data_IF_100963713298
#
_entry.id   IF_100963713298
#
_cell.length_a   1.000
_cell.length_b   1.000
_cell.length_c   1.000
_cell.angle_alpha   90.00
_cell.angle_beta   90.00
_cell.angle_gamma   90.00
#
_symmetry.space_group_name_H-M   'P 1'
#
loop_
_entity.id
_entity.type
_entity.pdbx_description
1 polymer ?
#
# COMPACT_ATOMS: atom_id res chain seq x y z
N UNK A 1 -53.10 2.89 15.76
CA UNK A 1 -51.96 1.83 15.14
C UNK A 1 -51.31 2.68 14.01
N UNK A 2 -50.78 3.99 15.13
CA UNK A 2 -49.95 4.81 14.00
C UNK A 2 -48.50 5.43 15.18
N UNK A 3 -48.33 5.05 16.03
CA UNK A 3 -47.29 5.24 16.86
C UNK A 3 -46.14 4.56 17.04
N UNK A 4 -46.00 3.73 16.36
CA UNK A 4 -44.84 2.50 16.40
C UNK A 4 -43.79 2.65 15.26
N UNK A 5 -44.21 3.88 14.13
CA UNK A 5 -43.33 4.13 12.72
C UNK A 5 -42.62 5.31 12.66
N UNK A 6 -42.82 6.60 13.81
CA UNK A 6 -41.93 7.56 13.82
C UNK A 6 -40.59 7.42 14.93
N UNK A 7 -40.83 6.24 15.87
CA UNK A 7 -39.35 5.64 16.53
C UNK A 7 -38.23 5.16 16.14
N UNK A 8 -38.27 4.36 15.01
CA UNK A 8 -37.18 3.29 13.88
C UNK A 8 -36.62 4.58 13.00
N UNK A 9 -37.04 5.42 12.47
CA UNK A 9 -36.33 6.53 11.68
C UNK A 9 -35.58 7.46 12.41
N UNK A 10 -35.53 7.61 14.36
CA UNK A 10 -34.90 8.02 15.00
C UNK A 10 -33.68 7.33 15.51
N UNK A 11 -33.89 6.55 15.58
CA UNK A 11 -33.00 5.39 15.73
C UNK A 11 -31.96 4.72 14.74
N UNK A 12 -32.16 4.73 13.87
CA UNK A 12 -31.40 4.86 12.50
C UNK A 12 -30.58 5.97 12.00
N UNK A 13 -31.19 7.02 12.48
CA UNK A 13 -30.67 8.25 12.24
C UNK A 13 -29.52 8.65 13.15
N UNK A 14 -29.63 8.06 14.46
CA UNK A 14 -28.66 8.36 16.15
C UNK A 14 -27.63 7.40 15.37
N UNK A 15 -27.73 5.98 15.12
CA UNK A 15 -27.03 4.97 15.14
C UNK A 15 -25.92 5.02 13.89
N UNK A 16 -26.60 6.22 12.40
CA UNK A 16 -25.74 6.90 11.44
C UNK A 16 -24.53 8.01 12.39
N UNK A 17 -25.11 8.63 12.75
CA UNK A 17 -24.42 9.75 13.52
C UNK A 17 -23.53 9.16 14.09
N UNK A 18 -23.26 8.24 15.00
CA UNK A 18 -22.42 7.17 15.86
C UNK A 18 -21.37 7.21 14.58
N UNK A 19 -21.73 6.36 13.82
CA UNK A 19 -21.51 5.56 12.88
C UNK A 19 -20.17 6.77 11.84
N UNK A 20 -20.80 7.52 11.64
CA UNK A 20 -19.65 8.74 10.83
C UNK A 20 -18.81 9.36 11.83
N UNK A 21 -19.61 9.48 13.29
CA UNK A 21 -18.24 10.41 14.05
C UNK A 21 -17.10 9.09 14.10
N UNK A 22 -17.34 7.91 14.65
CA UNK A 22 -16.73 6.58 14.71
C UNK A 22 -15.74 6.57 13.14
N UNK A 23 -16.47 6.56 12.26
CA UNK A 23 -15.09 6.26 11.54
C UNK A 23 -14.40 7.77 11.04
N UNK A 24 -15.23 9.32 11.59
CA UNK A 24 -14.12 10.02 11.12
C UNK A 24 -12.96 10.19 12.24
N UNK A 25 -13.37 9.90 13.50
CA UNK A 25 -12.28 9.58 14.61
C UNK A 25 -11.29 8.77 14.33
N UNK A 26 -11.57 7.09 13.97
CA UNK A 26 -10.49 6.17 13.52
C UNK A 26 -9.61 6.63 11.90
N UNK A 27 -10.45 7.50 11.52
CA UNK A 27 -9.47 7.88 10.21
C UNK A 27 -8.47 9.29 10.18
N UNK A 28 -8.58 10.06 11.55
CA UNK A 28 -8.41 10.64 12.89
C UNK A 28 -7.33 10.41 13.16
N UNK A 29 -7.22 9.10 13.79
CA UNK A 29 -6.30 8.45 15.01
C UNK A 29 -5.16 7.73 13.74
N UNK A 30 -5.84 7.45 12.62
CA UNK A 30 -4.78 7.06 11.86
C UNK A 30 -3.85 7.78 10.88
N UNK A 31 -4.66 9.23 10.61
CA UNK A 31 -3.78 9.87 10.49
C UNK A 31 -2.31 10.46 11.47
N UNK A 32 -2.88 10.85 12.46
CA UNK A 32 -1.89 10.92 13.55
C UNK A 32 -0.96 10.11 13.88
N UNK A 33 -1.10 8.86 13.59
CA UNK A 33 0.04 7.90 13.48
C UNK A 33 0.82 7.61 12.56
N UNK A 34 -0.14 7.79 11.56
CA UNK A 34 0.91 7.98 10.37
C UNK A 34 1.92 8.71 10.15
N UNK A 35 1.81 10.04 10.56
CA UNK A 35 2.72 10.90 10.91
C UNK A 35 4.43 10.46 11.97
N UNK A 36 3.59 10.20 12.94
CA UNK A 36 4.33 9.70 14.09
C UNK A 36 5.24 8.62 13.83
N UNK A 37 4.86 7.02 12.69
CA UNK A 37 5.39 6.52 12.22
C UNK A 37 6.37 7.18 10.91
N UNK A 38 5.88 7.64 10.24
CA UNK A 38 6.67 8.46 9.39
C UNK A 38 8.33 9.35 10.21
N UNK A 39 8.03 9.75 11.03
CA UNK A 39 9.01 10.66 11.77
C UNK A 39 10.12 9.57 12.52
N UNK A 40 9.60 8.28 13.12
CA UNK A 40 10.13 7.52 13.03
C UNK A 40 11.30 6.59 12.43
N UNK A 41 10.45 6.48 10.82
CA UNK A 41 11.50 5.84 10.40
C UNK A 41 12.61 6.64 9.41
N UNK A 42 12.26 7.87 9.35
CA UNK A 42 13.08 8.83 8.83
C UNK A 42 14.18 8.74 10.00
N UNK A 43 14.08 9.06 11.37
CA UNK A 43 15.17 9.06 12.02
C UNK A 43 16.16 7.68 12.08
N UNK A 44 14.92 6.58 11.78
CA UNK A 44 15.42 5.31 11.75
C UNK A 44 16.75 5.33 10.40
N UNK A 45 15.93 5.76 9.32
CA UNK A 45 16.83 5.96 8.08
C UNK A 45 18.30 6.55 8.13
N UNK A 46 18.15 7.99 9.04
CA UNK A 46 19.38 8.64 9.17
C UNK A 46 19.74 7.67 10.19
N UNK A 47 19.82 7.51 11.04
CA UNK A 47 21.25 6.81 12.30
C UNK A 47 21.58 5.70 11.65
N UNK A 48 20.96 4.83 10.70
CA UNK A 48 21.48 3.22 9.95
C UNK A 48 22.59 3.86 8.85
N UNK A 49 22.11 5.43 8.02
CA UNK A 49 23.21 5.85 7.11
C UNK A 49 24.33 6.64 7.97
N UNK A 50 23.81 7.05 8.92
CA UNK A 50 25.66 7.78 10.02
C UNK A 50 26.25 6.88 10.04
N UNK A 51 25.77 5.81 11.24
CA UNK A 51 26.38 5.08 11.93
C UNK A 51 27.47 3.35 10.71
N UNK A 52 26.11 3.11 9.71
CA UNK A 52 26.41 1.85 9.35
C UNK A 52 26.74 1.32 8.36
N UNK A 53 26.63 2.75 7.25
CA UNK A 53 26.61 2.89 5.91
C UNK A 53 25.98 1.01 4.59
N UNK A 54 25.46 0.75 5.54
CA UNK A 54 25.01 -0.81 5.30
C UNK A 54 23.30 -0.67 5.65
N UNK A 55 22.87 -0.94 4.86
CA UNK A 55 21.42 -1.17 5.01
C UNK A 55 20.88 -2.95 4.64
N UNK A 56 21.14 -3.36 5.49
CA UNK A 56 20.08 -4.59 5.39
C UNK A 56 18.79 -4.98 4.81
N UNK A 57 18.61 -5.53 3.77
CA UNK A 57 17.48 -5.70 3.12
C UNK A 57 16.98 -7.09 3.15
N UNK A 58 16.14 -7.59 3.70
CA UNK A 58 15.72 -8.81 3.38
C UNK A 58 14.85 -8.85 1.68
N UNK A 59 15.19 -9.62 0.86
CA UNK A 59 14.80 -9.55 0.08
C UNK A 59 14.46 -11.37 -0.06
N UNK A 60 13.04 -11.44 -0.69
CA UNK A 60 12.32 -12.99 -0.96
C UNK A 60 13.26 -13.21 -2.08
N UNK A 61 13.89 -14.60 -2.09
CA UNK A 61 14.17 -15.13 -2.65
C UNK A 61 14.09 -16.25 -3.39
N UNK A 62 13.70 -16.99 -4.71
CA UNK A 62 13.12 -18.09 -5.26
C UNK A 62 14.29 -18.94 -5.42
N UNK A 63 15.15 -20.18 -4.82
CA UNK A 63 15.91 -20.94 -5.62
C UNK A 63 15.40 -21.86 -6.48
N UNK A 64 16.09 -21.53 -7.68
CA UNK A 64 15.75 -22.72 -8.59
C UNK A 64 16.67 -23.64 -8.40
N UNK A 65 16.25 -24.87 -7.82
CA UNK A 65 17.52 -26.00 -7.59
C UNK A 65 18.11 -26.74 -8.60
N UNK A 66 18.11 -26.42 -9.98
CA UNK A 66 18.42 -27.09 -11.33
C UNK A 66 19.89 -27.00 -10.95
N UNK A 67 20.70 -26.17 -9.86
CA UNK A 67 22.03 -26.69 -10.37
C UNK A 67 22.57 -26.69 -8.66
N UNK A 68 23.16 -27.97 -8.74
CA UNK A 68 23.57 -28.90 -7.36
C UNK A 68 24.24 -27.71 -6.92
N UNK A 69 23.61 -27.58 -5.34
CA UNK A 69 24.26 -27.14 -3.92
C UNK A 69 25.12 -27.66 -3.66
N UNK A 70 26.90 -27.78 -3.61
CA UNK A 70 27.68 -28.59 -2.99
C UNK A 70 26.98 -28.91 -1.35
N UNK A 71 26.86 -29.93 -0.43
CA UNK A 71 26.50 -29.78 0.71
C UNK A 71 27.80 -29.67 1.38
N UNK A 72 28.73 -29.21 2.04
CA UNK A 72 29.70 -29.02 2.36
C UNK A 72 29.51 -29.57 3.70
N UNK A 73 29.75 -30.58 4.36
CA UNK A 73 29.79 -31.01 5.47
C UNK A 73 28.32 -32.39 5.85
N UNK A 74 28.11 -33.58 5.70
CA UNK A 74 27.94 -34.51 6.15
C UNK A 74 28.82 -36.23 5.76
N UNK A 75 29.05 -36.62 6.43
CA UNK A 75 29.87 -38.19 6.32
C UNK A 75 28.68 -39.00 6.05
N UNK A 76 29.85 -39.84 4.89
CA UNK A 76 29.09 -40.74 4.11
C UNK A 76 28.45 -42.00 4.69
N UNK A 77 27.43 -41.69 5.09
CA UNK A 77 26.10 -42.83 5.00
C UNK A 77 24.95 -42.43 5.19
N UNK A 78 24.15 -42.55 4.31
CA UNK A 78 22.65 -42.18 4.13
C UNK A 78 22.09 -40.49 4.33
N UNK A 79 22.09 -40.32 2.77
CA UNK A 79 21.62 -39.14 2.38
C UNK A 79 21.36 -39.46 1.37
N UNK A 80 19.58 -39.79 1.61
CA UNK A 80 18.59 -40.09 0.60
C UNK A 80 18.39 -38.26 0.25
N UNK A 81 18.99 -38.62 -0.85
CA UNK A 81 19.06 -37.34 -1.52
C UNK A 81 17.28 -36.68 -2.08
N UNK A 82 16.94 -36.14 -1.40
CA UNK A 82 16.13 -34.93 -1.32
C UNK A 82 15.80 -33.92 -2.40
N UNK A 83 15.21 -33.79 -3.61
CA UNK A 83 15.51 -33.20 -4.40
C UNK A 83 15.06 -31.74 -3.60
N UNK A 84 14.96 -30.60 -3.51
CA UNK A 84 14.60 -29.78 -2.72
C UNK A 84 14.07 -28.84 -3.99
N UNK A 85 12.61 -29.20 -4.59
CA UNK A 85 12.12 -28.51 -5.65
C UNK A 85 11.09 -27.15 -4.82
N UNK A 86 11.32 -26.27 -5.33
CA UNK A 86 10.77 -24.51 -5.14
C UNK A 86 10.87 -24.12 -3.07
N UNK A 87 12.20 -24.23 -3.47
CA UNK A 87 12.56 -23.67 -1.98
C UNK A 87 12.62 -22.48 -1.70
N UNK A 88 10.97 -21.78 -1.21
CA UNK A 88 11.17 -20.42 -1.35
C UNK A 88 12.14 -19.77 -0.01
N UNK A 89 13.21 -19.12 0.50
CA UNK A 89 14.11 -19.08 1.66
C UNK A 89 14.12 -17.20 1.03
N UNK A 90 14.08 -16.88 2.44
CA UNK A 90 14.35 -15.62 3.06
C UNK A 90 15.92 -15.70 3.57
N UNK A 91 16.64 -15.03 1.89
CA UNK A 91 17.73 -14.81 1.99
C UNK A 91 18.20 -13.52 2.60
N UNK A 92 19.11 -13.39 3.73
CA UNK A 92 19.24 -11.88 3.65
C UNK A 92 20.43 -11.50 3.18
N UNK A 93 20.50 -10.93 2.17
CA UNK A 93 21.36 -10.40 1.06
C UNK A 93 21.89 -9.10 1.88
N UNK A 94 23.04 -9.21 2.45
CA UNK A 94 23.96 -7.92 2.71
C UNK A 94 24.07 -7.10 1.54
N UNK A 95 23.23 -6.72 0.60
CA UNK A 95 24.28 -5.85 -0.36
C UNK A 95 24.92 -4.44 0.29
N UNK A 96 26.21 -4.56 -0.55
CA UNK A 96 26.67 -3.21 -0.41
C UNK A 96 25.66 -2.12 -1.19
N UNK A 97 25.09 -0.57 -0.23
CA UNK A 97 24.53 -0.11 -1.17
C UNK A 97 25.57 1.05 -1.63
N UNK A 98 25.47 0.62 -2.94
CA UNK A 98 26.09 1.50 -3.44
C UNK A 98 25.33 2.87 -3.25
N UNK A 99 25.72 4.31 -3.20
CA UNK A 99 24.89 5.89 -3.11
C UNK A 99 24.02 5.91 -4.31
N UNK A 100 23.99 5.23 -5.07
CA UNK A 100 22.78 5.57 -6.14
C UNK A 100 21.21 4.37 -5.95
N UNK A 101 21.58 3.25 -5.31
CA UNK A 101 20.95 2.46 -5.24
C UNK A 101 20.00 2.85 -3.55
N UNK A 102 20.90 3.40 -2.16
CA UNK A 102 20.39 4.11 -1.12
C UNK A 102 19.04 4.95 -1.79
N UNK A 103 19.79 5.89 -2.60
CA UNK A 103 18.85 7.24 -2.85
C UNK A 103 17.64 6.81 -3.91
N UNK A 104 17.75 5.21 -4.85
CA UNK A 104 16.53 4.81 -5.41
C UNK A 104 15.46 4.44 -4.36
N UNK A 105 16.15 3.44 -3.32
CA UNK A 105 15.25 3.31 -2.40
C UNK A 105 14.74 4.19 -1.72
N UNK A 106 15.06 5.38 -0.92
CA UNK A 106 14.94 6.47 -0.34
C UNK A 106 13.31 7.15 -1.27
N UNK A 107 13.78 7.20 -2.66
CA UNK A 107 12.80 7.86 -3.59
C UNK A 107 11.57 7.57 -3.58
N UNK A 108 11.93 5.90 -4.01
CA UNK A 108 10.30 5.04 -4.18
C UNK A 108 9.46 4.82 -2.80
N UNK A 109 10.51 4.69 -1.61
CA UNK A 109 9.96 4.66 -0.50
C UNK A 109 9.30 6.40 -0.18
N UNK A 110 9.79 7.42 -0.18
CA UNK A 110 8.90 8.69 -0.18
C UNK A 110 7.52 9.21 -0.83
N UNK A 111 8.07 8.43 -2.52
CA UNK A 111 6.98 8.64 -3.57
C UNK A 111 5.73 7.99 -2.78
N UNK A 112 6.17 6.57 -2.31
CA UNK A 112 4.56 5.71 -1.89
C UNK A 112 3.98 6.48 -0.40
N UNK A 113 5.27 7.17 0.31
CA UNK A 113 4.37 7.22 1.70
C UNK A 113 3.81 8.75 1.20
N UNK A 114 4.42 9.46 0.32
CA UNK A 114 3.68 10.72 -0.22
C UNK A 114 2.20 10.17 -1.08
N UNK A 115 2.21 9.13 -1.88
CA UNK A 115 1.04 8.81 -2.23
C UNK A 115 -0.18 7.80 -1.45
N UNK A 116 0.26 7.15 -0.31
CA UNK A 116 -0.32 6.51 1.13
C UNK A 116 -1.24 7.81 1.80
N UNK A 117 0.07 8.77 2.03
CA UNK A 117 -0.72 9.72 2.49
C UNK A 117 -1.63 11.05 2.29
N UNK A 118 -1.76 11.29 0.74
CA UNK A 118 -2.49 11.69 -0.16
C UNK A 118 -3.69 10.86 0.11
N UNK A 119 -4.41 9.77 -0.07
CA UNK A 119 -5.02 8.71 0.02
C UNK A 119 -5.68 8.97 1.39
N UNK A 120 -5.23 9.14 2.83
CA UNK A 120 -5.60 9.06 3.55
C UNK A 120 -6.43 10.45 4.15
N UNK A 121 -5.46 11.59 3.68
CA UNK A 121 -6.00 12.98 3.75
C UNK A 121 -6.97 13.32 3.15
N UNK A 122 -7.30 12.41 1.72
CA UNK A 122 -8.26 12.79 1.11
C UNK A 122 -9.91 11.94 1.68
N UNK A 123 -9.07 11.04 2.15
CA UNK A 123 -10.46 10.41 2.89
C UNK A 123 -11.10 10.76 4.22
N UNK A 124 -9.90 11.28 4.92
CA UNK A 124 -10.36 12.12 5.88
C UNK A 124 -11.16 13.04 5.72
N UNK A 125 -10.92 14.54 4.77
CA UNK A 125 -11.52 14.85 4.73
C UNK A 125 -13.29 14.99 3.79
N UNK A 126 -13.03 14.12 3.47
CA UNK A 126 -14.61 12.91 3.26
C UNK A 126 -15.42 12.56 4.63
N UNK A 127 -14.91 11.99 5.25
CA UNK A 127 -15.02 11.92 6.46
C UNK A 127 -15.35 13.09 7.24
N UNK A 128 -14.80 14.48 7.21
CA UNK A 128 -14.96 15.55 7.81
C UNK A 128 -16.27 16.28 7.11
N UNK A 129 -16.67 16.18 6.09
CA UNK A 129 -17.96 16.69 4.94
C UNK A 129 -19.17 15.51 5.63
N UNK A 130 -18.46 14.15 5.56
CA UNK A 130 -19.57 13.44 6.14
C UNK A 130 -20.91 14.26 7.61
N UNK A 131 -19.39 14.76 8.48
CA UNK A 131 -19.59 14.84 9.87
C UNK A 131 -20.58 16.08 9.44
N UNK A 132 -20.42 17.08 8.58
CA UNK A 132 -20.66 18.17 9.04
C UNK A 132 -22.56 17.88 7.94
N UNK A 133 -23.11 16.84 7.59
CA UNK A 133 -24.11 16.41 6.81
C UNK A 133 -24.19 16.87 5.35
N UNK A 134 -23.15 17.48 4.83
CA UNK A 134 -23.03 17.71 3.37
C UNK A 134 -22.14 16.45 2.51
N UNK A 135 -22.71 15.19 2.54
CA UNK A 135 -22.41 14.35 1.70
C UNK A 135 -21.77 14.08 0.78
N UNK A 136 -22.75 15.17 -0.24
CA UNK A 136 -22.81 15.08 -2.05
C UNK A 136 -22.10 16.84 -1.85
N UNK A 137 -21.19 17.13 -2.44
CA UNK A 137 -20.69 18.05 -2.64
C UNK A 137 -19.50 17.99 -3.99
N UNK A 138 -19.77 18.46 -4.56
CA UNK A 138 -18.21 18.43 -5.88
C UNK A 138 -17.18 17.91 -5.63
N UNK A 139 -16.48 18.70 -4.55
CA UNK A 139 -15.05 18.45 -3.65
C UNK A 139 -15.21 17.17 -3.22
N UNK A 140 -16.08 16.50 -2.78
CA UNK A 140 -16.14 15.18 -2.20
C UNK A 140 -15.94 13.89 -3.60
N UNK A 141 -16.89 14.30 -4.86
CA UNK A 141 -16.49 13.70 -5.84
C UNK A 141 -15.14 14.00 -6.28
N UNK A 142 -14.67 14.74 -6.25
CA UNK A 142 -13.19 14.89 -6.74
C UNK A 142 -12.01 14.37 -5.81
N UNK A 143 -12.40 14.38 -4.79
CA UNK A 143 -11.23 13.61 -3.66
C UNK A 143 -11.02 12.15 -3.84
N UNK A 144 -12.68 11.51 -4.28
CA UNK A 144 -12.78 10.35 -4.58
C UNK A 144 -12.31 9.87 -5.27
N UNK A 145 -12.18 10.63 -6.78
CA UNK A 145 -11.03 10.50 -7.84
C UNK A 145 -9.83 10.40 -8.13
N UNK A 146 -9.13 11.63 -7.20
CA UNK A 146 -8.14 11.53 -6.46
C UNK A 146 -7.56 10.28 -5.37
N UNK A 147 -8.37 9.70 -4.82
CA UNK A 147 -8.63 8.82 -3.82
C UNK A 147 -8.00 7.06 -4.98
N UNK A 148 -8.77 7.34 -5.96
CA UNK A 148 -8.69 6.36 -7.08
C UNK A 148 -7.67 6.73 -7.89
N UNK A 149 -7.04 7.56 -8.25
CA UNK A 149 -5.80 7.97 -9.07
C UNK A 149 -4.59 7.74 -8.30
N UNK A 150 -4.79 8.00 -7.05
CA UNK A 150 -3.02 7.41 -6.03
C UNK A 150 -3.63 6.02 -6.40
N UNK A 151 -4.41 5.53 -5.81
CA UNK A 151 -4.55 3.92 -5.51
C UNK A 151 -3.73 3.14 -6.62
N UNK A 152 -4.04 3.85 -8.14
CA UNK A 152 -4.06 2.87 -9.34
C UNK A 152 -1.91 3.60 -9.44
N UNK A 153 -1.99 4.84 -9.19
CA UNK A 153 -0.52 5.43 -9.00
C UNK A 153 0.77 4.40 -7.90
N UNK A 154 -0.23 4.17 -6.98
CA UNK A 154 0.86 3.58 -6.32
C UNK A 154 0.93 1.78 -6.74
N UNK A 155 0.40 0.95 -7.54
CA UNK A 155 0.05 0.14 -8.30
C UNK A 155 0.91 0.08 -9.29
N UNK A 156 1.31 1.13 -9.67
CA UNK A 156 2.48 1.59 -10.86
C UNK A 156 3.81 1.76 -10.34
N UNK A 157 3.71 2.68 -9.24
CA UNK A 157 4.81 2.31 -8.33
C UNK A 157 5.77 1.37 -8.03
N UNK A 158 4.81 0.64 -7.19
CA UNK A 158 5.12 -0.97 -6.99
C UNK A 158 5.68 -1.43 -8.08
N UNK A 159 5.11 -1.60 -9.48
CA UNK A 159 5.73 -2.59 -10.22
C UNK A 159 7.01 -1.60 -11.07
N UNK A 160 6.90 -0.56 -11.13
CA UNK A 160 8.55 0.19 -11.44
C UNK A 160 9.18 -0.44 -10.26
N UNK A 161 9.07 -0.29 -9.34
CA UNK A 161 10.13 -0.49 -8.07
C UNK A 161 10.43 -1.88 -7.91
N UNK A 162 9.83 -2.83 -8.46
CA UNK A 162 10.44 -4.56 -7.99
C UNK A 162 11.13 -4.49 -9.55
N UNK A 163 10.84 -3.94 -10.63
CA UNK A 163 11.51 -4.00 -12.14
C UNK A 163 13.03 -3.29 -11.88
N UNK A 164 12.80 -2.23 -11.07
CA UNK A 164 14.06 -1.77 -11.09
C UNK A 164 15.13 -2.55 -9.85
N UNK A 165 14.82 -2.72 -8.92
CA UNK A 165 15.45 -3.75 -7.90
C UNK A 165 15.62 -4.91 -8.59
N UNK A 166 14.68 -5.46 -9.63
CA UNK A 166 15.00 -7.13 -10.24
C UNK A 166 16.20 -6.68 -11.76
N UNK A 167 16.42 -5.42 -12.24
CA UNK A 167 17.47 -4.74 -12.94
C UNK A 167 18.81 -4.97 -12.51
N UNK A 168 18.67 -3.91 -11.02
CA UNK A 168 19.86 -4.01 -10.62
C UNK A 168 20.30 -4.67 -9.81
N UNK A 169 19.57 -5.66 -9.08
CA UNK A 169 20.02 -7.13 -8.51
C UNK A 169 20.94 -7.90 -9.08
N UNK A 170 19.98 -8.41 -10.65
CA UNK A 170 20.49 -9.35 -11.66
C UNK A 170 22.19 -9.56 -12.05
N UNK A 171 22.33 -8.22 -11.87
CA UNK A 171 23.84 -8.50 -12.09
C UNK A 171 24.93 -8.47 -10.70
N UNK A 172 23.98 -8.16 -9.87
CA UNK A 172 24.46 -8.86 -7.93
C UNK A 172 24.50 -10.53 -8.05
N UNK A 173 23.59 -10.94 -8.04
CA UNK A 173 22.99 -12.26 -8.13
C UNK A 173 23.32 -12.86 -9.33
N UNK A 174 24.26 -12.67 -10.53
CA UNK A 174 25.25 -13.48 -11.64
C UNK A 174 26.10 -13.28 -11.31
N UNK A 175 26.99 -12.62 -10.26
CA UNK A 175 28.06 -12.57 -9.58
C UNK A 175 28.10 -14.00 -8.90
N UNK A 176 26.89 -14.01 -7.76
CA UNK A 176 26.39 -15.01 -6.73
C UNK A 176 26.27 -16.39 -7.36
N UNK A 177 26.38 -16.60 -8.41
CA UNK A 177 25.99 -17.55 -9.15
C UNK A 177 24.85 -18.64 -10.14
N UNK A 178 24.18 -17.09 -9.99
CA UNK A 178 23.00 -17.41 -11.40
C UNK A 178 22.09 -18.31 -10.53
N UNK A 179 21.96 -19.26 -9.17
CA UNK A 179 20.96 -19.69 -8.72
C UNK A 179 19.91 -19.56 -8.13
N UNK A 180 19.85 -17.72 -8.16
CA UNK A 180 19.09 -17.15 -7.45
C UNK A 180 17.86 -15.98 -8.55
N UNK A 181 16.43 -16.20 -8.49
CA UNK A 181 15.96 -15.26 -9.25
C UNK A 181 14.43 -14.63 -8.51
N UNK A 182 14.76 -13.22 -8.81
CA UNK A 182 13.93 -12.07 -7.90
C UNK A 182 12.21 -11.96 -8.47
N UNK A 183 11.07 -13.45 -7.84
CA UNK A 183 9.82 -13.63 -8.39
C UNK A 183 9.22 -11.61 -8.38
N UNK A 184 9.10 -11.21 -9.34
CA UNK A 184 8.20 -9.69 -9.49
C UNK A 184 6.57 -10.10 -9.07
N UNK A 185 6.56 -10.09 -8.33
CA UNK A 185 4.74 -10.52 -7.86
C UNK A 185 4.62 -9.15 -8.03
N UNK A 186 3.01 -8.92 -9.56
CA UNK A 186 2.36 -8.14 -9.90
C UNK A 186 0.70 -7.88 -9.25
N UNK A 187 0.74 -7.33 -7.97
CA UNK A 187 -0.94 -7.26 -7.35
C UNK A 187 -1.48 -6.71 -8.62
N UNK A 188 -2.53 -7.37 -8.89
CA UNK A 188 -3.46 -6.96 -9.91
C UNK A 188 -4.52 -5.94 -9.46
N UNK A 189 -5.17 -6.53 -7.68
CA UNK A 189 -5.85 -6.57 -6.94
C UNK A 189 -6.07 -4.41 -6.31
N UNK A 190 -4.87 -3.97 -6.53
CA UNK A 190 -4.79 -2.31 -6.15
C UNK A 190 -5.47 -1.78 -7.44
N UNK A 191 -5.21 -2.58 -8.39
CA UNK A 191 -5.31 -1.81 -9.62
C UNK A 191 -7.02 -1.42 -10.18
N UNK A 192 -7.37 -3.05 -9.36
CA UNK A 192 -9.18 -3.16 -9.75
C UNK A 192 -9.82 -1.92 -8.96
N UNK A 193 -9.38 -2.32 -7.39
CA UNK A 193 -9.76 -1.03 -6.51
C UNK A 193 -9.77 0.03 -7.04
N UNK A 194 -8.64 0.31 -7.37
CA UNK A 194 -8.55 2.34 -7.93
C UNK A 194 -9.22 2.40 -9.04
N UNK A 195 -9.63 1.62 -9.88
CA UNK A 195 -10.81 1.74 -11.14
C UNK A 195 -12.09 1.65 -10.20
N UNK A 196 -12.60 1.05 -9.31
CA UNK A 196 -14.07 0.80 -8.66
C UNK A 196 -14.48 2.29 -8.14
N UNK A 197 -12.90 2.68 -7.54
CA UNK A 197 -13.12 4.05 -6.95
C UNK A 197 -13.57 5.04 -7.89
N UNK A 198 -13.31 5.17 -8.93
CA UNK A 198 -13.17 5.95 -9.84
C UNK A 198 -14.56 5.87 -10.57
N UNK A 199 -15.08 4.56 -10.85
CA UNK A 199 -16.53 4.19 -11.10
C UNK A 199 -17.38 4.83 -9.75
N UNK A 200 -17.31 4.88 -8.88
CA UNK A 200 -17.69 5.16 -7.18
C UNK A 200 -17.62 6.75 -7.07
N UNK A 201 -16.68 7.46 -7.84
CA UNK A 201 -16.76 9.10 -8.19
C UNK A 201 -17.41 9.80 -9.17
N UNK A 202 -18.02 8.83 -10.14
CA UNK A 202 -18.85 8.91 -11.48
C UNK A 202 -20.29 9.17 -10.99
N UNK A 203 -20.55 7.62 -10.00
CA UNK A 203 -21.90 7.86 -9.45
C UNK A 203 -22.07 8.72 -8.54
N UNK A 204 -21.47 8.87 -7.66
CA UNK A 204 -21.53 9.97 -6.84
C UNK A 204 -21.42 11.59 -7.81
N UNK A 205 -20.67 11.72 -8.78
CA UNK A 205 -21.08 13.16 -9.33
C UNK A 205 -22.65 13.06 -10.03
N UNK A 206 -23.32 11.90 -10.30
CA UNK A 206 -24.38 12.14 -11.22
C UNK A 206 -25.48 11.95 -10.03
N UNK A 207 -25.12 11.58 -9.00
CA UNK A 207 -25.65 11.63 -7.66
C UNK A 207 -26.33 13.20 -6.81
N UNK A 208 -24.72 14.00 -7.14
CA UNK A 208 -24.72 15.43 -6.71
C UNK A 208 -25.86 16.00 -7.87
N UNK A 209 -25.73 15.57 -9.39
CA UNK A 209 -26.06 16.33 -10.31
C UNK A 209 -27.66 16.16 -10.28
N UNK A 210 -28.37 15.25 -9.94
CA UNK A 210 -29.49 14.87 -9.72
C UNK A 210 -30.16 15.66 -8.08
N UNK A 211 -29.12 15.71 -7.35
CA UNK A 211 -29.65 16.46 -6.05
C UNK A 211 -29.78 18.42 -6.49
N UNK A 212 -28.53 18.80 -7.13
CA UNK A 212 -29.01 20.33 -7.53
C UNK A 212 -30.13 20.75 -8.23
N UNK A 213 -30.31 19.48 -9.27
CA UNK A 213 -31.67 19.67 -10.42
C UNK A 213 -32.76 20.11 -9.06
N UNK A 214 -33.30 18.67 -8.58
CA UNK A 214 -34.06 19.06 -7.69
C UNK A 214 -34.02 20.23 -6.84
N UNK A 215 -32.96 20.29 -6.45
CA UNK A 215 -32.92 22.17 -5.70
C UNK A 215 -33.27 23.33 -6.38
N UNK A 216 -33.17 23.03 -7.68
CA UNK A 216 -33.53 24.44 -8.67
C UNK A 216 -35.21 24.06 -9.04
N UNK A 217 -35.81 23.15 -8.73
CA UNK A 217 -37.31 23.31 -8.81
C UNK A 217 -38.50 23.85 -7.90
N UNK A 218 -37.38 23.26 -6.48
CA UNK A 218 -38.56 24.27 -5.28
C UNK A 218 -37.98 25.36 -5.72
#
# INVERSE_FOLDING_TARGET
MFCVHLDRNKISSFMNRIIIRGLYILTNIVWYLFWVFLVIIVIGICIKMFTTHKLEWDVPVTINAAKHLPVTGMDTAQAQVSSLRDVEGLMKFKVQLTPLLSAIVVVFFSLSMFLFGSVLYNTRRIFQSLKAEVPFNLENVKRLRYIGLFVIAMAVINFIDAFVKNALFKVQLQQAGGIYHIKIVLGFWPVITGLIILVLSEVFRKGYQLKVDNESFV
#
